data_IF_449587765895
#
_entry.id   IF_449587765895
#
_cell.length_a   1.000
_cell.length_b   1.000
_cell.length_c   1.000
_cell.angle_alpha   90.00
_cell.angle_beta   90.00
_cell.angle_gamma   90.00
#
_symmetry.space_group_name_H-M   'P 1'
#
loop_
_entity.id
_entity.type
_entity.pdbx_description
1 polymer ?
#
# COMPACT_ATOMS: atom_id res chain seq x y z
N UNK A 1 6.79 -16.03 -2.68
CA UNK A 1 6.27 -14.81 -3.23
C UNK A 1 5.97 -15.49 -4.61
N UNK A 2 5.03 -16.03 -4.99
CA UNK A 2 4.80 -16.86 -6.19
C UNK A 2 4.10 -15.90 -7.21
N UNK A 3 2.90 -15.42 -7.16
CA UNK A 3 2.12 -14.16 -7.22
C UNK A 3 1.97 -13.05 -6.68
N UNK A 4 2.64 -11.88 -7.21
CA UNK A 4 2.28 -10.63 -6.76
C UNK A 4 1.42 -10.00 -7.49
N UNK A 5 0.35 -9.05 -7.24
CA UNK A 5 -0.32 -8.04 -7.88
C UNK A 5 -0.45 -6.80 -7.07
N UNK A 6 -0.12 -5.95 -7.78
CA UNK A 6 -0.79 -4.72 -6.72
C UNK A 6 -2.13 -3.90 -6.04
N UNK A 7 -2.85 -4.61 -7.03
CA UNK A 7 -4.58 -5.11 -6.34
C UNK A 7 -4.67 -5.77 -5.06
N UNK A 8 -3.66 -6.36 -4.60
CA UNK A 8 -3.67 -7.19 -3.14
C UNK A 8 -3.27 -6.59 -2.07
N UNK A 9 -2.28 -5.27 -2.16
CA UNK A 9 -2.23 -4.43 -1.27
C UNK A 9 -3.48 -3.96 -0.83
N UNK A 10 -3.13 -3.70 0.97
CA UNK A 10 -4.27 -2.85 1.85
C UNK A 10 -3.34 -2.54 2.61
N UNK A 11 -3.31 -1.07 3.02
CA UNK A 11 -3.41 -0.25 4.21
C UNK A 11 -4.00 -0.39 5.36
N UNK A 12 -2.81 -0.42 6.17
CA UNK A 12 -3.54 -0.55 7.96
C UNK A 12 -3.95 0.38 8.40
N UNK A 13 -3.45 0.72 9.69
CA UNK A 13 -4.46 1.38 10.84
C UNK A 13 -3.19 2.75 10.38
N UNK A 14 -2.70 2.67 9.61
CA UNK A 14 -1.04 3.70 9.61
C UNK A 14 -1.81 5.05 8.42
N UNK A 15 -1.12 6.21 8.43
CA UNK A 15 -1.43 7.27 7.63
C UNK A 15 -0.72 7.25 6.64
N UNK A 16 0.07 5.85 5.75
CA UNK A 16 1.25 5.85 4.88
C UNK A 16 0.66 5.43 3.52
N UNK A 17 -0.45 5.99 3.09
CA UNK A 17 -1.04 5.81 1.86
C UNK A 17 -0.26 6.29 0.44
N UNK A 18 0.87 7.16 0.41
CA UNK A 18 1.47 7.45 -0.10
C UNK A 18 2.35 6.61 -0.59
N UNK A 19 2.88 5.74 0.43
CA UNK A 19 4.29 4.93 0.19
C UNK A 19 3.22 3.08 -0.15
N UNK A 20 1.85 3.15 0.57
CA UNK A 20 1.31 1.96 -0.20
C UNK A 20 1.22 2.30 -1.96
N UNK A 21 1.35 3.17 -2.36
CA UNK A 21 0.43 3.37 -3.58
C UNK A 21 1.83 3.42 -4.04
N UNK A 22 3.14 3.80 -3.96
CA UNK A 22 4.56 3.44 -4.23
C UNK A 22 4.12 1.93 -4.28
N UNK A 23 4.29 1.75 -3.24
CA UNK A 23 4.50 0.19 -3.67
C UNK A 23 3.39 -1.04 -4.33
N UNK A 24 2.17 -0.46 -4.54
CA UNK A 24 1.37 -1.06 -5.95
C UNK A 24 1.89 -0.85 -7.20
N UNK A 25 2.67 0.40 -7.40
CA UNK A 25 3.28 0.71 -8.47
C UNK A 25 4.26 -0.19 -8.73
N UNK A 26 5.09 -0.24 -7.75
CA UNK A 26 6.52 -0.71 -7.75
C UNK A 26 5.88 -2.57 -8.16
N UNK A 27 4.75 -3.27 -7.52
CA UNK A 27 3.82 -4.66 -8.11
C UNK A 27 3.25 -4.89 -8.96
N UNK A 28 3.49 -3.43 -9.84
CA UNK A 28 3.21 -3.22 -11.22
C UNK A 28 4.02 -3.71 -12.18
N UNK A 29 5.13 -3.13 -11.77
CA UNK A 29 6.66 -3.40 -12.70
C UNK A 29 7.13 -5.26 -12.36
N UNK A 30 7.36 -5.85 -13.46
CA UNK A 30 7.76 -7.15 -13.78
C UNK A 30 9.00 -7.10 -12.92
N UNK A 31 9.09 -8.28 -11.60
CA UNK A 31 10.25 -8.41 -10.48
C UNK A 31 10.44 -7.66 -9.85
N UNK A 32 10.18 -6.28 -9.67
CA UNK A 32 10.76 -5.16 -9.44
C UNK A 32 10.63 -5.38 -7.69
N UNK A 33 9.35 -6.25 -7.25
CA UNK A 33 9.07 -6.06 -5.95
C UNK A 33 10.01 -7.47 -5.40
N UNK A 34 10.72 -8.39 -5.90
CA UNK A 34 11.88 -9.25 -5.84
C UNK A 34 12.76 -8.76 -5.68
N UNK A 35 12.94 -7.50 -6.59
CA UNK A 35 14.56 -7.16 -6.42
C UNK A 35 14.45 -6.50 -5.20
N UNK A 36 13.55 -5.51 -4.46
CA UNK A 36 13.58 -5.20 -3.34
C UNK A 36 13.79 -6.20 -2.16
N UNK A 37 13.27 -7.15 -1.96
CA UNK A 37 13.62 -8.32 -1.09
C UNK A 37 14.94 -9.21 -1.68
N UNK A 38 15.65 -8.92 -1.66
CA UNK A 38 17.29 -9.56 -1.67
C UNK A 38 17.22 -10.73 -1.92
N UNK A 39 17.31 -11.39 -0.33
CA UNK A 39 17.56 -12.23 0.94
C UNK A 39 16.70 -12.33 1.63
N UNK A 40 16.60 -13.89 1.88
CA UNK A 40 15.42 -14.39 3.37
C UNK A 40 15.95 -15.65 3.66
N UNK A 41 15.52 -16.04 4.66
CA UNK A 41 15.28 -17.31 5.28
C UNK A 41 14.08 -17.21 5.87
N UNK A 42 13.14 -18.01 5.30
CA UNK A 42 11.17 -18.35 6.16
C UNK A 42 11.58 -18.99 7.11
N UNK A 43 12.43 -20.29 7.04
CA UNK A 43 13.21 -20.84 8.01
C UNK A 43 13.47 -20.00 9.68
N UNK A 44 14.44 -19.68 9.68
CA UNK A 44 14.92 -18.94 10.47
C UNK A 44 13.88 -17.19 10.76
N UNK A 45 12.97 -16.99 9.82
CA UNK A 45 12.45 -15.97 9.86
C UNK A 45 13.38 -14.51 9.87
N UNK A 46 13.97 -14.37 9.09
CA UNK A 46 15.16 -13.07 8.58
C UNK A 46 14.95 -12.40 7.20
N UNK A 47 14.98 -11.61 6.90
CA UNK A 47 14.48 -10.83 5.39
C UNK A 47 15.02 -9.73 5.24
N UNK A 48 16.17 -9.18 4.15
CA UNK A 48 16.73 -8.53 3.78
C UNK A 48 16.31 -7.46 2.25
N UNK A 49 15.62 -6.29 2.22
CA UNK A 49 15.27 -5.32 1.49
C UNK A 49 16.60 -4.68 1.38
N UNK A 50 15.89 -3.55 -0.20
CA UNK A 50 17.10 -2.65 -0.65
C UNK A 50 15.88 -1.40 -0.86
N UNK A 51 16.40 0.00 -0.78
CA UNK A 51 15.68 0.76 -0.61
C UNK A 51 16.27 2.01 -1.17
N UNK A 52 16.18 2.18 -1.94
CA UNK A 52 17.08 3.81 -2.55
C UNK A 52 16.77 4.99 -1.41
N UNK A 53 17.72 5.77 -1.44
CA UNK A 53 17.37 7.37 -0.45
C UNK A 53 18.97 7.84 -0.56
N UNK A 54 18.78 9.20 -0.64
CA UNK A 54 19.94 10.46 -0.66
C UNK A 54 20.79 10.07 -2.24
N UNK A 55 20.43 9.20 -2.91
CA UNK A 55 21.46 9.11 -3.80
C UNK A 55 22.19 7.77 -4.21
N UNK A 56 21.78 6.95 -2.58
CA UNK A 56 22.17 5.50 -2.70
C UNK A 56 21.24 4.17 -2.67
N UNK A 57 21.43 3.56 -2.72
CA UNK A 57 20.63 1.96 -2.24
C UNK A 57 21.31 1.33 -1.02
N UNK A 58 20.52 1.55 -0.26
CA UNK A 58 20.45 0.99 1.60
C UNK A 58 19.78 -0.65 1.81
N UNK A 59 20.48 -0.62 2.63
CA UNK A 59 19.64 -2.48 3.09
C UNK A 59 18.84 -2.05 4.11
N UNK A 60 18.18 -2.75 4.47
CA UNK A 60 17.38 -3.21 5.64
C UNK A 60 17.22 -4.49 6.08
N UNK A 61 17.78 -5.21 7.17
CA UNK A 61 17.66 -6.51 7.75
C UNK A 61 16.38 -6.85 8.53
N UNK A 62 15.50 -7.25 8.49
CA UNK A 62 14.08 -7.60 9.66
C UNK A 62 14.15 -9.09 10.02
N UNK A 63 13.49 -9.11 11.31
CA UNK A 63 12.76 -10.49 11.54
C UNK A 63 11.11 -9.79 11.30
N UNK A 64 11.13 -11.43 11.25
CA UNK A 64 9.15 -11.48 11.27
C UNK A 64 8.18 -11.32 11.91
N UNK A 65 8.74 -11.18 12.69
CA UNK A 65 7.50 -10.34 14.52
C UNK A 65 7.08 -8.78 13.76
N UNK A 66 5.47 -8.98 13.52
CA UNK A 66 4.72 -7.89 12.52
C UNK A 66 3.82 -7.32 14.28
N UNK A 67 3.31 -6.53 13.79
CA UNK A 67 2.59 -5.94 14.60
C UNK A 67 0.68 -6.39 14.62
N UNK A 68 0.43 -6.39 15.49
CA UNK A 68 -1.10 -7.35 15.28
C UNK A 68 -2.17 -6.51 16.32
N UNK A 69 -3.32 -5.93 15.66
CA UNK A 69 -4.43 -5.63 16.41
C UNK A 69 -4.52 -6.27 17.92
N UNK A 70 -4.65 -6.95 17.56
CA UNK A 70 -4.99 -7.75 19.06
C UNK A 70 -3.66 -8.09 19.83
N UNK A 71 -4.00 -7.90 21.15
CA UNK A 71 -3.09 -8.08 21.65
C UNK A 71 -2.48 -10.00 22.43
N UNK A 72 -1.59 -10.20 23.05
CA UNK A 72 -1.06 -11.67 23.19
C UNK A 72 -1.60 -12.16 23.87
N UNK A 73 -2.81 -13.26 24.40
CA UNK A 73 -3.84 -14.04 24.99
C UNK A 73 -3.20 -13.73 26.39
N UNK A 74 -1.96 -13.48 27.18
CA UNK A 74 -1.65 -13.44 28.56
C UNK A 74 -1.57 -11.95 28.94
N UNK A 75 -2.37 -10.58 27.92
CA UNK A 75 -2.46 -9.38 28.30
C UNK A 75 -4.10 -9.32 28.28
N UNK A 76 -4.34 -8.43 29.36
CA UNK A 76 -5.77 -8.20 29.34
C UNK A 76 -6.25 -7.98 27.89
N UNK A 77 -7.84 -7.81 27.82
CA UNK A 77 -8.51 -8.20 26.70
C UNK A 77 -9.59 -8.12 26.32
N UNK A 78 -10.74 -6.70 25.87
CA UNK A 78 -12.21 -7.39 26.37
C UNK A 78 -12.45 -8.58 24.95
N UNK A 79 -11.93 -8.88 24.59
CA UNK A 79 -12.14 -10.02 23.44
C UNK A 79 -11.73 -11.17 24.08
N UNK A 80 -10.58 -11.66 24.98
CA UNK A 80 -10.75 -12.34 25.85
C UNK A 80 -11.13 -12.77 26.97
N UNK A 81 -11.63 -11.75 27.67
CA UNK A 81 -12.90 -11.40 28.68
C UNK A 81 -14.18 -12.16 28.22
N UNK A 82 -14.71 -11.56 27.18
CA UNK A 82 -15.69 -12.20 26.74
C UNK A 82 -15.65 -13.29 26.77
N UNK A 83 -14.44 -14.43 25.65
CA UNK A 83 -14.60 -15.53 25.28
C UNK A 83 -14.14 -16.48 26.37
N UNK A 84 -13.61 -16.01 27.84
CA UNK A 84 -13.63 -16.92 29.03
C UNK A 84 -15.01 -17.19 29.63
N UNK A 85 -16.06 -16.11 29.35
CA UNK A 85 -17.00 -15.83 29.78
C UNK A 85 -18.07 -16.76 29.39
N UNK A 86 -17.79 -17.32 28.09
CA UNK A 86 -18.41 -18.61 27.37
C UNK A 86 -18.38 -19.72 27.76
N UNK A 87 -17.10 -19.80 28.77
CA UNK A 87 -16.68 -21.47 29.17
C UNK A 87 -16.20 -22.17 28.28
N UNK A 88 -15.77 -22.03 27.29
CA UNK A 88 -15.42 -23.34 26.32
C UNK A 88 -14.22 -23.54 26.53
N UNK A 89 -14.00 -24.86 26.48
CA UNK A 89 -12.33 -25.93 26.35
C UNK A 89 -11.74 -25.44 25.32
N UNK A 90 -10.49 -24.78 25.27
CA UNK A 90 -9.44 -24.22 24.40
C UNK A 90 -9.72 -23.32 24.01
N UNK A 91 -10.58 -22.00 25.07
CA UNK A 91 -10.99 -20.56 24.68
C UNK A 91 -9.06 -19.98 24.04
N UNK A 92 -8.02 -20.24 24.45
CA UNK A 92 -6.98 -19.90 23.58
C UNK A 92 -6.60 -19.87 22.85
N UNK A 93 -7.03 -21.28 22.37
CA UNK A 93 -6.97 -21.28 20.51
C UNK A 93 -7.78 -20.66 20.14
N UNK A 94 -8.83 -20.72 20.19
CA UNK A 94 -9.75 -19.85 19.45
C UNK A 94 -9.60 -18.63 19.39
N UNK A 95 -9.18 -17.66 20.68
CA UNK A 95 -8.60 -16.47 20.42
C UNK A 95 -7.86 -16.46 19.70
N UNK A 96 -6.56 -17.00 19.46
CA UNK A 96 -5.52 -17.12 18.62
C UNK A 96 -5.89 -17.27 17.10
N UNK A 97 -6.75 -18.26 16.99
CA UNK A 97 -7.27 -18.33 15.26
C UNK A 97 -8.36 -17.26 15.17
N UNK A 98 -8.62 -16.73 16.04
CA UNK A 98 -9.88 -15.57 15.80
C UNK A 98 -9.43 -13.84 15.24
N UNK A 99 -8.26 -13.89 16.66
CA UNK A 99 -8.08 -12.67 16.75
C UNK A 99 -6.58 -12.08 16.70
N UNK A 100 -5.57 -13.84 15.93
CA UNK A 100 -3.93 -13.34 15.92
C UNK A 100 -3.97 -14.15 14.69
N UNK A 101 -4.60 -14.77 13.65
CA UNK A 101 -4.27 -15.15 12.57
C UNK A 101 -4.57 -14.63 11.06
N UNK A 102 -3.88 -14.84 10.10
CA UNK A 102 -4.02 -14.44 9.06
C UNK A 102 -4.16 -12.84 8.82
N UNK A 103 -3.87 -12.65 7.86
CA UNK A 103 -3.07 -10.96 7.18
C UNK A 103 -4.38 -9.84 8.21
N UNK A 104 -5.83 -9.96 8.50
CA UNK A 104 -6.71 -9.44 9.12
C UNK A 104 -6.32 -8.88 10.20
N UNK A 105 -5.54 -10.16 10.75
CA UNK A 105 -5.00 -9.90 12.58
C UNK A 105 -3.71 -8.49 12.13
N UNK A 106 -2.90 -8.40 11.30
CA UNK A 106 -1.83 -7.48 11.31
C UNK A 106 -2.54 -5.97 11.76
N UNK A 107 -1.91 -5.51 12.25
CA UNK A 107 -2.08 -3.91 12.69
C UNK A 107 -1.55 -2.97 10.99
N UNK A 108 -0.78 -3.07 10.56
CA UNK A 108 -0.17 -2.12 9.32
C UNK A 108 -0.48 -2.68 7.90
N UNK A 109 0.31 -2.23 7.12
CA UNK A 109 0.15 -2.79 5.86
C UNK A 109 0.00 -4.64 5.47
N UNK A 110 -1.15 -4.83 4.60
CA UNK A 110 -1.39 -6.11 4.95
C UNK A 110 -1.80 -6.96 3.26
N UNK A 111 -1.73 -8.33 2.63
CA UNK A 111 -2.21 -8.02 1.93
C UNK A 111 -3.93 -8.78 1.95
N UNK A 112 -4.71 -8.77 1.26
CA UNK A 112 -5.77 -9.16 1.10
C UNK A 112 -5.90 -10.93 1.16
N UNK A 113 -5.21 -11.26 0.68
CA UNK A 113 -4.64 -13.20 0.96
C UNK A 113 -4.27 -12.95 2.62
N UNK A 114 -4.59 -14.24 3.30
CA UNK A 114 -4.42 -14.28 4.44
C UNK A 114 -3.03 -14.90 4.84
N UNK A 115 -2.44 -15.46 3.91
CA UNK A 115 -1.24 -16.46 3.89
C UNK A 115 -0.06 -15.69 3.50
N UNK A 116 0.26 -14.49 3.15
CA UNK A 116 1.27 -13.68 2.40
C UNK A 116 2.07 -12.55 3.00
N UNK A 117 2.94 -12.44 3.47
CA UNK A 117 3.32 -11.16 4.56
C UNK A 117 4.41 -10.34 4.00
N UNK A 118 4.22 -10.14 2.61
CA UNK A 118 5.15 -9.85 2.23
C UNK A 118 5.30 -8.33 1.87
N UNK A 119 3.81 -7.65 2.14
CA UNK A 119 3.64 -6.15 1.84
C UNK A 119 3.99 -5.45 3.56
N UNK A 120 3.74 -6.45 4.66
CA UNK A 120 4.21 -5.95 5.91
C UNK A 120 5.02 -5.97 6.40
N UNK A 121 6.07 -6.75 5.71
CA UNK A 121 7.52 -7.06 5.65
C UNK A 121 8.48 -6.29 4.90
N UNK A 122 7.61 -5.58 3.84
CA UNK A 122 8.62 -4.50 3.35
C UNK A 122 8.07 -3.57 4.29
N UNK A 123 6.95 -2.59 4.48
CA UNK A 123 6.45 -2.18 5.21
C UNK A 123 7.34 -2.15 6.47
N UNK A 124 7.54 -3.25 7.25
CA UNK A 124 8.70 -2.89 8.45
C UNK A 124 9.88 -2.78 8.34
N UNK A 125 9.95 -3.06 7.08
CA UNK A 125 11.84 -2.69 6.44
C UNK A 125 12.12 -1.53 6.36
N UNK A 126 10.49 -0.84 5.58
CA UNK A 126 11.13 0.44 5.39
C UNK A 126 10.53 1.86 6.30
N UNK A 127 9.51 0.83 7.75
CA UNK A 127 9.26 1.74 9.02
C UNK A 127 10.91 2.14 9.61
N UNK A 128 11.47 0.41 9.54
CA UNK A 128 12.96 0.87 10.21
C UNK A 128 13.99 2.11 9.85
N UNK A 129 14.14 1.90 8.60
CA UNK A 129 15.37 2.80 8.07
C UNK A 129 14.75 4.24 7.98
N UNK A 130 13.36 4.75 8.09
CA UNK A 130 12.57 5.82 8.33
C UNK A 130 12.40 6.27 9.70
N UNK A 131 12.90 5.80 11.21
CA UNK A 131 12.79 5.86 12.41
C UNK A 131 11.79 4.96 13.08
N UNK A 132 10.80 4.54 12.44
CA UNK A 132 10.05 3.87 13.07
C UNK A 132 8.55 3.98 12.26
N UNK A 133 7.17 2.76 12.46
CA UNK A 133 5.95 3.29 12.11
C UNK A 133 5.48 4.90 12.34
N UNK A 134 5.38 5.31 13.38
CA UNK A 134 4.84 6.67 13.28
C UNK A 134 5.99 7.82 12.32
N UNK A 135 6.92 7.63 11.84
CA UNK A 135 7.43 8.38 11.21
C UNK A 135 6.64 8.44 9.59
N UNK A 136 6.21 7.50 9.22
CA UNK A 136 5.42 6.76 7.75
C UNK A 136 4.06 7.61 7.55
N UNK A 137 3.72 8.04 8.61
CA UNK A 137 2.49 9.06 9.01
C UNK A 137 2.53 10.09 8.19
N UNK A 138 2.03 10.47 7.25
CA UNK A 138 2.13 11.82 5.98
C UNK A 138 3.13 11.40 5.54
N UNK A 139 2.94 11.59 4.31
CA UNK A 139 4.32 11.93 3.29
C UNK A 139 3.36 11.95 1.63
N UNK A 140 4.72 11.54 0.50
CA UNK A 140 4.88 12.23 -0.83
C UNK A 140 4.78 11.21 -1.55
N UNK A 141 3.75 10.56 -2.35
CA UNK A 141 3.88 9.23 -3.12
C UNK A 141 4.64 9.58 -4.66
N UNK A 142 5.46 10.76 -4.71
CA UNK A 142 6.72 10.92 -4.93
C UNK A 142 7.92 10.28 -4.14
N UNK A 143 8.30 10.73 -3.24
CA UNK A 143 9.24 10.27 -2.01
C UNK A 143 8.97 8.51 -2.30
N UNK A 144 7.86 8.53 -2.34
CA UNK A 144 7.83 6.71 -1.70
C UNK A 144 8.24 5.55 -3.37
N UNK A 145 7.87 6.62 -4.06
CA UNK A 145 8.34 6.21 -5.53
C UNK A 145 9.85 6.36 -5.72
N UNK A 146 10.11 6.93 -5.42
CA UNK A 146 11.80 7.50 -5.82
C UNK A 146 12.49 6.59 -4.58
N UNK A 147 12.07 5.38 -3.64
CA UNK A 147 12.52 5.41 -2.83
C UNK A 147 12.74 3.77 -3.10
N UNK A 148 11.53 3.51 -3.31
CA UNK A 148 11.38 1.76 -4.19
C UNK A 148 12.22 1.63 -5.35
N UNK A 149 12.09 2.65 -6.63
CA UNK A 149 13.10 2.03 -7.41
C UNK A 149 13.75 3.03 -8.08
N UNK A 150 14.41 4.08 -7.17
CA UNK A 150 15.95 5.37 -7.12
C UNK A 150 15.45 5.64 -8.80
N UNK A 151 14.07 5.97 -8.90
CA UNK A 151 13.56 6.76 -9.96
C UNK A 151 14.03 8.20 -9.56
N UNK A 152 12.91 8.93 -10.45
CA UNK A 152 13.34 10.49 -10.67
C UNK A 152 11.75 10.97 -10.93
N UNK A 153 10.81 11.72 -9.57
CA UNK A 153 9.36 12.03 -9.57
C UNK A 153 9.63 13.35 -10.01
N UNK A 154 8.44 13.96 -11.34
CA UNK A 154 8.12 14.81 -11.10
C UNK A 154 6.43 15.12 -10.98
N UNK A 155 6.04 16.54 -9.83
CA UNK A 155 4.87 16.62 -9.66
C UNK A 155 3.97 17.62 -10.70
N UNK A 156 2.83 17.33 -10.99
CA UNK A 156 2.32 18.38 -11.87
C UNK A 156 0.73 18.28 -11.09
N UNK A 157 0.37 19.73 -11.00
CA UNK A 157 -0.45 20.08 -10.79
C UNK A 157 -1.57 20.08 -11.67
N UNK A 158 -3.05 19.17 -11.54
CA UNK A 158 -3.51 19.15 -13.10
C UNK A 158 -4.38 20.64 -13.57
N UNK A 159 -4.27 21.24 -13.14
CA UNK A 159 -4.61 23.21 -13.54
C UNK A 159 -3.52 23.19 -14.25
N UNK A 160 -2.19 22.74 -13.88
CA UNK A 160 -0.94 23.63 -14.67
C UNK A 160 -0.73 22.34 -15.97
N UNK A 161 -1.81 21.26 -16.36
CA UNK A 161 -1.17 20.74 -17.58
C UNK A 161 -2.57 21.83 -18.87
N UNK A 162 -1.49 22.30 -19.40
CA UNK A 162 -2.20 23.25 -20.71
C UNK A 162 -2.70 22.56 -21.92
N UNK A 163 -1.82 21.70 -22.44
CA UNK A 163 -2.33 20.57 -23.19
C UNK A 163 -2.55 19.46 -22.44
N UNK A 164 -3.65 18.88 -22.77
CA UNK A 164 -4.36 17.86 -22.28
C UNK A 164 -4.54 16.78 -23.11
N UNK A 165 -4.16 17.01 -24.36
CA UNK A 165 -4.28 15.82 -25.78
C UNK A 165 -2.83 15.36 -25.75
N UNK A 166 -1.56 16.79 -25.63
CA UNK A 166 -0.02 16.08 -25.75
C UNK A 166 0.42 15.32 -24.72
N UNK A 167 -0.62 15.48 -23.67
CA UNK A 167 -0.22 14.78 -22.01
C UNK A 167 -0.47 13.25 -21.71
N UNK A 168 -1.93 13.21 -22.45
CA UNK A 168 -2.52 11.98 -23.23
C UNK A 168 -1.62 11.29 -23.77
N UNK A 169 -1.14 12.17 -25.01
CA UNK A 169 -0.14 11.06 -25.88
C UNK A 169 1.01 10.88 -25.41
N UNK A 170 1.43 11.73 -24.96
CA UNK A 170 2.98 11.92 -24.62
C UNK A 170 3.22 10.34 -22.91
N UNK A 171 2.57 10.83 -22.37
CA UNK A 171 2.77 10.55 -21.05
C UNK A 171 1.86 9.71 -20.60
N UNK A 172 0.56 10.46 -20.56
CA UNK A 172 -0.54 9.25 -19.40
C UNK A 172 -0.89 8.06 -20.28
N UNK A 173 -0.99 7.73 -21.64
CA UNK A 173 -1.15 6.46 -22.51
C UNK A 173 0.13 5.41 -22.06
N UNK A 174 0.71 5.85 -21.84
CA UNK A 174 1.88 4.68 -21.42
C UNK A 174 2.21 4.50 -19.96
N UNK A 175 1.52 4.71 -19.36
CA UNK A 175 1.09 4.27 -17.82
C UNK A 175 1.61 2.81 -17.60
N UNK A 176 2.52 2.68 -16.72
CA UNK A 176 2.91 1.14 -16.49
C UNK A 176 4.05 0.54 -17.88
N UNK A 177 4.50 1.26 -18.46
CA UNK A 177 5.16 1.23 -19.81
C UNK A 177 6.28 2.22 -19.88
N UNK A 178 6.26 3.10 -19.59
CA UNK A 178 7.25 4.52 -19.89
C UNK A 178 7.62 5.15 -18.19
N UNK A 179 6.02 5.08 -17.79
CA UNK A 179 5.95 6.25 -16.29
C UNK A 179 5.18 5.05 -15.69
N UNK A 180 5.62 5.06 -14.45
CA UNK A 180 4.28 5.66 -13.13
C UNK A 180 3.99 6.49 -12.65
N UNK A 181 2.18 6.56 -12.55
CA UNK A 181 1.86 7.76 -11.98
C UNK A 181 1.03 7.35 -10.49
N UNK A 182 1.61 8.18 -9.83
CA UNK A 182 0.77 9.03 -8.57
C UNK A 182 -0.35 9.70 -9.20
N UNK A 183 -1.29 9.40 -8.05
CA UNK A 183 -2.28 10.73 -7.79
C UNK A 183 -2.71 10.99 -6.64
N UNK A 184 -2.54 12.13 -6.46
CA UNK A 184 -3.15 13.02 -4.67
C UNK A 184 -4.17 13.63 -4.78
N UNK A 185 -5.02 13.68 -4.03
CA UNK A 185 -6.23 14.64 -3.77
C UNK A 185 -5.62 15.70 -2.68
N UNK A 186 -5.96 17.20 -2.86
CA UNK A 186 -5.75 18.16 -1.94
C UNK A 186 -6.88 18.38 -1.04
N UNK A 187 -6.75 18.94 0.64
CA UNK A 187 -7.67 19.39 1.07
C UNK A 187 -8.07 20.25 0.50
N UNK A 188 -9.55 19.80 0.84
CA UNK A 188 -10.63 21.37 0.23
C UNK A 188 -10.61 21.95 1.95
N UNK A 189 -11.19 23.14 1.37
CA UNK A 189 -11.34 23.77 2.96
C UNK A 189 -12.11 23.28 4.16
N UNK A 190 -12.39 22.59 4.37
CA UNK A 190 -13.25 21.50 6.00
C UNK A 190 -12.12 20.51 5.86
N UNK A 191 -11.08 19.65 5.38
CA UNK A 191 -10.79 18.82 6.32
C UNK A 191 -11.10 17.87 4.94
N UNK A 192 -10.69 16.33 6.07
CA UNK A 192 -11.18 15.32 5.77
C UNK A 192 -12.45 14.87 5.14
N UNK A 193 -12.54 14.21 3.96
CA UNK A 193 -13.98 14.27 3.36
C UNK A 193 -13.79 12.86 2.22
N UNK A 194 -14.53 12.51 0.78
CA UNK A 194 -15.17 12.07 -0.20
C UNK A 194 -15.63 12.72 -0.85
N UNK A 195 -16.14 12.85 -2.35
CA UNK A 195 -16.24 13.26 -3.05
C UNK A 195 -16.53 12.18 -4.25
N UNK A 196 -17.57 11.61 -4.62
CA UNK A 196 -18.12 10.17 -5.35
C UNK A 196 -17.10 9.31 -5.57
N UNK A 197 -16.71 8.95 -4.21
CA UNK A 197 -15.90 8.10 -3.58
C UNK A 197 -14.13 7.81 -3.92
N UNK A 198 -13.80 9.10 -4.53
CA UNK A 198 -12.58 9.99 -4.29
C UNK A 198 -12.64 10.63 -2.50
N UNK A 199 -11.64 9.58 -1.97
CA UNK A 199 -11.31 10.51 -0.60
C UNK A 199 -9.96 11.20 -0.73
N UNK A 200 -10.09 12.67 -0.18
CA UNK A 200 -9.57 13.80 0.34
C UNK A 200 -8.39 14.02 1.48
N UNK A 201 -7.16 14.09 1.17
CA UNK A 201 -6.08 14.36 1.13
C UNK A 201 -5.29 12.73 1.21
N UNK A 202 -5.69 12.22 0.33
CA UNK A 202 -5.32 10.61 -0.13
C UNK A 202 -4.75 10.12 -1.34
N UNK A 203 -3.68 9.48 -1.43
CA UNK A 203 -3.30 9.19 -2.51
C UNK A 203 -3.45 7.55 -3.26
N UNK A 204 -3.42 7.83 -4.82
CA UNK A 204 -3.69 6.57 -5.41
C UNK A 204 -3.01 6.31 -6.56
N UNK A 205 -2.97 5.35 -7.22
CA UNK A 205 -2.32 5.00 -8.39
C UNK A 205 -3.15 4.75 -9.38
N UNK A 206 -2.55 5.34 -10.74
CA UNK A 206 -2.91 5.21 -12.13
C UNK A 206 -2.43 3.94 -12.69
N UNK A 207 -3.06 2.28 -12.66
CA UNK A 207 -3.22 1.53 -13.20
C UNK A 207 -3.19 1.18 -14.61
N UNK A 208 -4.18 1.82 -15.64
CA UNK A 208 -4.07 1.86 -17.20
C UNK A 208 -4.79 2.85 -17.45
N UNK A 209 -4.53 3.58 -18.48
CA UNK A 209 -5.11 4.47 -19.44
C UNK A 209 -5.55 4.08 -20.43
N UNK A 210 -6.98 4.45 -20.64
CA UNK A 210 -7.23 4.12 -22.27
C UNK A 210 -8.19 5.03 -22.98
N UNK A 211 -7.78 5.42 -24.34
CA UNK A 211 -8.53 5.69 -25.29
C UNK A 211 -10.14 4.65 -25.69
N UNK A 212 -11.19 5.47 -25.42
CA UNK A 212 -11.99 4.56 -26.30
C UNK A 212 -12.56 4.86 -27.80
N UNK A 213 -13.21 4.04 -28.15
CA UNK A 213 -13.75 4.32 -29.83
C UNK A 213 -14.48 5.87 -29.88
N UNK A 214 -15.16 5.56 -28.98
CA UNK A 214 -16.25 7.13 -28.88
C UNK A 214 -15.75 8.60 -28.55
N UNK A 215 -14.04 8.32 -28.29
CA UNK A 215 -13.47 9.53 -28.15
C UNK A 215 -13.35 9.91 -26.52
N UNK A 216 -13.78 9.19 -25.90
CA UNK A 216 -13.93 8.78 -23.92
C UNK A 216 -12.60 8.31 -23.80
N UNK A 217 -11.64 8.73 -22.99
CA UNK A 217 -10.91 8.60 -22.43
C UNK A 217 -10.68 8.51 -20.93
N UNK A 218 -10.33 7.28 -20.51
CA UNK A 218 -10.76 6.36 -19.15
C UNK A 218 -9.50 6.33 -18.36
N UNK A 219 -9.45 6.76 -17.16
CA UNK A 219 -8.17 6.54 -16.14
C UNK A 219 -8.75 4.95 -15.09
N UNK A 220 -7.75 3.90 -15.01
CA UNK A 220 -8.15 3.40 -13.96
C UNK A 220 -7.52 3.45 -12.81
N UNK A 221 -8.00 4.13 -11.44
CA UNK A 221 -7.05 4.56 -10.71
C UNK A 221 -7.56 3.32 -9.41
N UNK A 222 -6.42 3.40 -8.35
CA UNK A 222 -6.50 2.22 -7.11
C UNK A 222 -6.24 2.89 -6.03
N UNK A 223 -7.26 2.71 -5.21
CA UNK A 223 -7.06 3.49 -3.81
C UNK A 223 -6.65 2.20 -3.05
N UNK A 224 -5.16 2.50 -1.95
CA UNK A 224 -4.49 1.46 -1.43
C UNK A 224 -5.40 1.36 -0.19
N UNK A 225 -6.36 1.63 0.29
CA UNK A 225 -7.07 1.67 1.21
C UNK A 225 -8.05 -0.36 1.13
N UNK A 226 -8.02 -0.65 -0.05
CA UNK A 226 -8.52 -1.88 -0.08
C UNK A 226 -10.05 -1.81 -0.99
N UNK A 227 -10.70 -0.70 -0.68
CA UNK A 227 -12.27 -0.44 -0.92
C UNK A 227 -12.21 0.08 -2.15
N UNK A 228 -13.32 -0.58 -2.97
CA UNK A 228 -14.01 0.10 -4.04
C UNK A 228 -15.31 0.79 -3.46
N UNK A 229 -15.34 1.55 -3.02
CA UNK A 229 -16.51 2.80 -3.43
C UNK A 229 -16.65 3.33 -5.02
N UNK A 230 -18.10 4.16 -4.93
CA UNK A 230 -18.56 5.13 -6.46
C UNK A 230 -17.32 5.78 -6.97
N UNK A 231 -17.40 6.10 -7.77
CA UNK A 231 -16.54 6.58 -9.08
C UNK A 231 -15.86 5.27 -10.24
N UNK A 232 -16.42 4.68 -10.20
CA UNK A 232 -16.47 4.17 -11.42
C UNK A 232 -17.41 4.30 -12.67
N UNK A 233 -16.56 4.81 -13.72
CA UNK A 233 -17.07 5.20 -14.98
C UNK A 233 -18.47 4.24 -15.55
N UNK A 234 -19.31 4.44 -15.81
CA UNK A 234 -21.16 3.90 -15.30
C UNK A 234 -21.15 4.25 -17.59
N UNK A 235 -20.44 5.27 -17.47
CA UNK A 235 -20.71 5.40 -19.17
C UNK A 235 -22.17 6.77 -19.32
N UNK A 236 -22.06 7.00 -19.98
CA UNK A 236 -23.60 7.25 -20.58
C UNK A 236 -24.42 6.25 -20.88
#
# INVERSE_FOLDING_TARGET
MERIQGGDITQGNLSDCWLMTGLVALANIPTAVKRTCVSYSTTIGVYGFVFYRDGEWIYSIIDDKLYLKSPCWDSRSPQRDLLVQVGQDGTENLYRKRYRTGSKSLFFAQRRDQNETWVSLIDKAYAKVHGGYSSLAGGWTSEGLEDLTGGVTTELATSDILDTELFWHREMSKVNQDFLFGASTGYLANGKGERDGIAEAHAYIVLEARSRKNGHRLVKLRNPWGDARKGIWEGP
#
